data_IF_186362346241
#
_entry.id   IF_186362346241
#
_cell.length_a   1.000
_cell.length_b   1.000
_cell.length_c   1.000
_cell.angle_alpha   90.00
_cell.angle_beta   90.00
_cell.angle_gamma   90.00
#
_symmetry.space_group_name_H-M   'P 1'
#
loop_
_entity.id
_entity.type
_entity.pdbx_description
1 polymer ?
#
# COMPACT_ATOMS: atom_id res chain seq x y z
N UNK A 1 9.06 57.35 -30.20
CA UNK A 1 8.24 56.97 -28.27
C UNK A 1 9.00 55.50 -28.09
N UNK A 2 10.46 56.09 -27.49
CA UNK A 2 10.05 54.81 -26.13
C UNK A 2 9.51 54.37 -25.05
N UNK A 3 8.81 52.99 -25.47
CA UNK A 3 8.24 52.54 -24.46
C UNK A 3 9.25 51.79 -23.03
N UNK A 4 8.51 53.16 -22.07
CA UNK A 4 9.27 52.65 -20.88
C UNK A 4 7.90 51.50 -20.12
N UNK A 5 8.21 50.73 -20.51
CA UNK A 5 7.69 49.03 -19.88
C UNK A 5 8.64 49.58 -18.45
N UNK A 6 7.54 49.68 -17.41
CA UNK A 6 8.27 49.46 -15.65
C UNK A 6 9.30 48.15 -15.71
N UNK A 7 10.08 48.19 -15.14
CA UNK A 7 10.96 46.88 -15.13
C UNK A 7 9.95 45.95 -14.46
N UNK A 8 9.80 44.88 -14.98
CA UNK A 8 8.29 43.81 -14.47
C UNK A 8 8.94 43.17 -13.02
N UNK A 9 8.87 44.02 -11.78
CA UNK A 9 9.52 43.75 -10.44
C UNK A 9 8.92 42.26 -9.88
N UNK A 10 9.56 41.65 -9.88
CA UNK A 10 9.51 39.71 -9.64
C UNK A 10 9.46 40.06 -7.96
N UNK A 11 8.44 38.93 -7.48
CA UNK A 11 8.26 38.74 -6.42
C UNK A 11 9.43 37.88 -5.42
N UNK A 12 9.98 38.34 -4.39
CA UNK A 12 10.90 37.66 -3.65
C UNK A 12 10.90 36.52 -3.07
N UNK A 13 11.14 34.75 -3.11
CA UNK A 13 10.93 34.61 -1.65
C UNK A 13 11.45 35.06 -0.43
N UNK A 14 10.38 35.03 0.62
CA UNK A 14 10.93 35.21 2.25
C UNK A 14 10.51 33.86 2.94
N UNK A 15 12.07 33.78 3.11
CA UNK A 15 12.03 32.30 3.73
C UNK A 15 11.89 32.10 5.52
N UNK A 16 10.93 32.85 5.69
CA UNK A 16 10.93 33.47 7.07
C UNK A 16 9.02 32.76 6.83
N UNK A 17 8.75 32.75 5.88
CA UNK A 17 7.55 32.58 5.32
C UNK A 17 6.60 30.79 6.14
N UNK A 18 5.60 30.84 7.05
CA UNK A 18 5.06 29.81 7.25
C UNK A 18 5.01 28.61 6.57
N UNK A 19 5.72 27.30 6.53
CA UNK A 19 5.60 25.92 5.63
C UNK A 19 3.89 25.97 5.40
N UNK A 20 3.26 25.90 6.14
CA UNK A 20 1.65 25.52 5.44
C UNK A 20 0.88 26.67 4.83
N UNK A 21 1.62 27.85 4.45
CA UNK A 21 1.04 28.55 3.94
C UNK A 21 2.09 29.36 2.77
N UNK A 22 2.95 28.44 2.25
CA UNK A 22 3.93 28.65 1.19
C UNK A 22 3.27 28.17 -0.17
N UNK A 23 3.01 29.56 -0.87
CA UNK A 23 2.82 29.45 -2.15
C UNK A 23 3.94 30.18 -3.38
N UNK A 24 3.52 29.27 -4.77
CA UNK A 24 4.59 29.40 -5.66
C UNK A 24 3.58 30.61 -6.64
N UNK A 25 4.52 31.41 -6.95
CA UNK A 25 4.16 32.36 -8.15
C UNK A 25 5.47 32.34 -9.47
N UNK A 26 4.59 32.76 -10.46
CA UNK A 26 5.15 32.79 -11.45
C UNK A 26 6.18 33.97 -11.49
N UNK A 27 7.39 33.90 -12.13
CA UNK A 27 8.73 35.05 -11.77
C UNK A 27 9.15 35.08 -10.59
N UNK A 28 8.60 34.09 -9.80
CA UNK A 28 9.35 34.38 -8.11
C UNK A 28 10.35 33.93 -8.38
N UNK A 29 11.47 34.42 -7.29
CA UNK A 29 13.16 34.39 -7.15
C UNK A 29 13.50 33.26 -6.25
N UNK A 30 14.56 33.43 -5.95
CA UNK A 30 14.97 32.44 -4.83
C UNK A 30 16.35 32.73 -4.92
N UNK A 31 17.39 32.78 -3.96
CA UNK A 31 18.68 33.38 -3.83
C UNK A 31 19.05 31.82 -4.00
N UNK A 32 18.93 30.78 -3.90
CA UNK A 32 19.73 29.14 -4.18
C UNK A 32 18.78 28.32 -5.06
N UNK A 33 18.89 27.17 -5.77
CA UNK A 33 18.11 26.22 -6.15
C UNK A 33 18.06 25.01 -5.02
N UNK A 34 18.71 25.14 -3.69
CA UNK A 34 18.11 24.54 -2.33
C UNK A 34 16.70 25.07 -1.72
N UNK A 35 17.23 26.37 -1.78
CA UNK A 35 15.83 26.77 -1.05
C UNK A 35 14.61 27.25 -2.12
N UNK A 36 14.68 27.08 -3.64
CA UNK A 36 13.31 27.10 -4.27
C UNK A 36 13.16 25.19 -3.76
N UNK A 37 14.09 24.28 -3.73
CA UNK A 37 13.62 22.87 -3.41
C UNK A 37 12.84 22.28 -2.14
N UNK A 38 13.24 23.69 -1.45
CA UNK A 38 12.76 23.70 0.42
C UNK A 38 11.37 24.39 0.20
N UNK A 39 11.32 25.46 -0.39
CA UNK A 39 9.61 25.92 -0.90
C UNK A 39 8.97 25.02 -1.56
N UNK A 40 9.46 24.18 -2.67
CA UNK A 40 8.76 23.07 -3.13
C UNK A 40 8.49 22.02 -2.12
N UNK A 41 8.96 21.28 -1.58
CA UNK A 41 8.71 20.85 -0.53
C UNK A 41 7.69 21.36 0.31
N UNK A 42 7.90 22.21 1.12
CA UNK A 42 6.93 22.97 1.92
C UNK A 42 5.34 23.01 1.07
N UNK A 43 5.30 23.31 0.12
CA UNK A 43 4.02 23.60 -1.13
C UNK A 43 3.23 22.14 -0.83
N UNK A 44 4.30 21.19 -0.98
CA UNK A 44 4.10 19.52 -1.21
C UNK A 44 3.65 19.72 -0.66
N UNK A 45 3.95 19.74 0.85
CA UNK A 45 3.16 19.17 2.24
C UNK A 45 2.26 19.34 2.57
N UNK A 46 2.11 21.18 2.62
CA UNK A 46 0.89 21.53 2.99
C UNK A 46 -0.47 21.21 2.17
N UNK A 47 -0.39 21.09 0.59
CA UNK A 47 -1.21 20.73 0.01
C UNK A 47 -1.47 19.48 -0.16
N UNK A 48 -0.55 18.62 0.20
CA UNK A 48 -0.48 17.16 -0.02
C UNK A 48 -0.09 16.24 -1.04
N UNK A 49 0.59 16.94 -2.16
CA UNK A 49 1.53 16.82 -3.45
C UNK A 49 2.11 15.87 -3.60
N UNK A 50 2.26 15.13 -4.53
CA UNK A 50 3.88 14.02 -5.07
C UNK A 50 4.71 14.72 -5.89
N UNK A 51 5.49 15.31 -5.51
CA UNK A 51 6.21 16.55 -6.90
C UNK A 51 7.53 15.33 -7.58
N UNK A 52 7.13 14.96 -8.73
CA UNK A 52 8.50 14.67 -9.52
C UNK A 52 8.72 15.59 -10.14
N UNK A 53 10.34 15.69 -9.64
CA UNK A 53 11.42 16.00 -10.00
C UNK A 53 12.19 15.66 -11.54
N UNK A 54 11.42 16.02 -12.79
CA UNK A 54 12.12 15.36 -13.81
C UNK A 54 13.32 15.81 -14.13
N UNK A 55 13.98 16.84 -13.90
CA UNK A 55 15.24 17.12 -14.17
C UNK A 55 15.60 18.51 -12.88
N UNK A 56 16.73 18.47 -12.86
CA UNK A 56 17.92 19.04 -11.61
C UNK A 56 19.15 19.07 -12.15
N UNK A 57 19.76 20.29 -12.20
CA UNK A 57 20.83 20.26 -12.66
C UNK A 57 21.34 21.83 -11.56
N UNK A 58 22.75 22.64 -11.87
CA UNK A 58 22.91 23.39 -11.50
C UNK A 58 21.99 25.02 -11.47
N UNK A 59 21.64 24.89 -12.96
CA UNK A 59 21.03 26.03 -13.58
C UNK A 59 20.03 25.90 -14.23
N UNK A 60 19.15 24.75 -14.19
CA UNK A 60 17.54 24.22 -14.43
C UNK A 60 17.13 23.42 -13.11
N UNK A 61 15.69 23.58 -12.97
CA UNK A 61 14.96 23.12 -12.50
C UNK A 61 13.25 22.66 -13.20
N UNK A 62 13.11 21.26 -13.20
CA UNK A 62 11.92 20.90 -13.72
C UNK A 62 11.31 19.93 -13.21
N UNK A 63 9.64 20.12 -12.66
CA UNK A 63 9.16 19.46 -11.70
C UNK A 63 8.04 19.01 -12.84
N UNK A 64 7.48 18.10 -13.25
CA UNK A 64 6.36 17.23 -13.38
C UNK A 64 5.85 15.98 -13.15
N UNK A 65 5.10 15.99 -12.66
CA UNK A 65 4.79 14.95 -11.66
C UNK A 65 3.36 14.15 -12.46
N UNK A 66 2.54 13.16 -12.30
CA UNK A 66 1.72 12.62 -13.16
C UNK A 66 0.56 13.15 -13.17
N UNK A 67 0.37 14.52 -13.23
CA UNK A 67 -0.83 15.10 -13.41
C UNK A 67 -0.76 16.65 -14.35
N UNK A 68 -1.74 17.78 -14.62
CA UNK A 68 -1.26 18.89 -14.98
C UNK A 68 -0.32 20.00 -14.57
N UNK A 69 -0.09 19.74 -13.21
CA UNK A 69 1.31 20.52 -12.23
C UNK A 69 2.21 20.66 -13.32
N UNK A 70 3.01 21.92 -13.58
CA UNK A 70 4.23 21.98 -14.12
C UNK A 70 4.86 22.92 -13.52
N UNK A 71 6.42 23.34 -13.47
CA UNK A 71 6.85 24.16 -12.75
C UNK A 71 8.66 23.85 -13.58
N UNK A 72 8.90 24.81 -14.18
CA UNK A 72 9.94 25.46 -14.11
C UNK A 72 11.05 26.58 -13.87
N UNK A 73 12.31 26.02 -13.43
CA UNK A 73 12.86 27.36 -12.76
C UNK A 73 14.09 27.56 -13.38
N UNK A 74 15.06 28.50 -13.43
CA UNK A 74 16.17 28.63 -13.71
C UNK A 74 17.14 29.54 -13.28
N UNK A 75 18.16 29.38 -13.30
CA UNK A 75 19.92 30.45 -12.98
C UNK A 75 19.44 31.56 -13.98
N UNK A 76 19.42 32.59 -13.38
CA UNK A 76 19.43 34.17 -13.43
C UNK A 76 21.04 34.42 -13.50
N UNK A 77 21.77 34.64 -14.26
CA UNK A 77 23.09 35.18 -14.20
C UNK A 77 23.47 36.58 -13.61
N UNK A 78 22.82 37.68 -14.31
CA UNK A 78 22.58 38.85 -14.29
C UNK A 78 21.87 39.44 -12.46
N UNK A 79 21.21 38.67 -11.62
CA UNK A 79 20.74 38.43 -10.69
C UNK A 79 21.44 37.87 -9.58
N UNK A 80 21.96 36.82 -10.43
CA UNK A 80 22.68 36.00 -9.12
C UNK A 80 21.15 35.12 -8.20
N UNK A 81 19.93 34.89 -9.18
CA UNK A 81 18.83 34.59 -8.13
C UNK A 81 18.60 32.84 -9.20
N UNK A 82 17.80 32.44 -8.58
CA UNK A 82 17.15 31.17 -9.19
C UNK A 82 15.43 31.62 -9.45
N UNK A 83 15.04 31.20 -10.58
CA UNK A 83 13.46 32.19 -10.59
C UNK A 83 12.50 31.08 -10.95
N UNK A 84 11.27 31.08 -11.17
CA UNK A 84 10.40 30.29 -11.63
C UNK A 84 9.99 31.08 -13.38
N UNK A 85 10.08 30.73 -14.00
CA UNK A 85 9.91 30.38 -15.80
C UNK A 85 8.80 30.39 -16.37
N UNK A 86 8.41 29.29 -15.48
CA UNK A 86 6.83 28.75 -16.24
C UNK A 86 6.15 28.10 -14.91
N UNK A 87 4.74 28.06 -14.77
CA UNK A 87 4.07 27.38 -13.78
C UNK A 87 2.43 26.97 -13.89
N UNK A 88 2.34 25.60 -14.07
CA UNK A 88 0.83 25.15 -14.50
C UNK A 88 0.96 24.84 -12.75
N UNK A 89 -0.26 25.51 -12.11
CA UNK A 89 -0.86 25.02 -10.67
C UNK A 89 -1.99 24.34 -10.75
N UNK A 90 -2.16 23.48 -11.64
CA UNK A 90 -3.28 22.52 -11.61
C UNK A 90 -2.97 21.51 -11.22
N UNK A 91 -3.77 20.77 -9.97
CA UNK A 91 -3.79 19.30 -10.07
C UNK A 91 -4.81 18.34 -9.96
N UNK A 92 -4.77 17.32 -10.31
CA UNK A 92 -5.82 16.17 -10.59
C UNK A 92 -5.18 15.16 -9.60
N UNK A 93 -4.55 15.00 -8.80
CA UNK A 93 -3.50 14.20 -8.49
C UNK A 93 -4.63 14.33 -6.70
N UNK A 94 -4.54 13.09 -6.16
CA UNK A 94 -4.60 12.82 -5.09
C UNK A 94 -4.16 13.15 -3.54
N UNK A 95 -4.03 13.74 -2.55
CA UNK A 95 -3.26 13.70 -1.24
C UNK A 95 -2.68 12.66 -1.32
N UNK A 96 -0.83 12.90 -1.43
CA UNK A 96 -0.52 11.78 -1.07
C UNK A 96 0.42 11.91 0.48
N UNK A 97 0.01 10.73 1.09
CA UNK A 97 0.55 11.01 2.38
C UNK A 97 1.62 9.99 2.83
N UNK A 98 2.52 9.34 1.82
CA UNK A 98 3.77 9.43 2.12
C UNK A 98 4.63 10.17 1.27
N UNK A 99 4.50 11.34 1.83
CA UNK A 99 6.13 12.10 1.47
C UNK A 99 7.33 12.05 2.00
N UNK A 100 7.71 10.89 2.43
CA UNK A 100 8.53 10.20 3.04
C UNK A 100 10.48 10.72 2.30
N UNK A 101 10.24 11.01 0.98
CA UNK A 101 11.49 11.34 0.09
C UNK A 101 11.72 12.68 0.31
N UNK A 102 10.89 13.43 0.88
CA UNK A 102 10.81 15.05 0.86
C UNK A 102 10.84 15.62 1.80
N UNK A 103 11.41 14.65 2.98
CA UNK A 103 11.49 15.03 4.60
C UNK A 103 12.33 13.93 4.82
N UNK A 104 13.42 13.44 3.97
CA UNK A 104 14.37 12.77 4.50
C UNK A 104 15.46 13.29 5.21
N UNK A 105 15.47 13.38 6.39
CA UNK A 105 16.32 13.55 7.23
C UNK A 105 17.44 12.45 7.76
N UNK A 106 18.38 11.89 7.47
CA UNK A 106 19.16 11.03 7.68
C UNK A 106 19.86 11.51 9.28
N UNK A 107 20.89 10.15 9.71
CA UNK A 107 21.42 10.47 11.05
C UNK A 107 22.56 11.50 11.14
N UNK A 108 23.04 11.38 9.72
CA UNK A 108 24.07 12.45 9.17
C UNK A 108 24.23 13.62 9.08
N UNK A 109 22.67 13.89 8.37
CA UNK A 109 22.09 15.34 8.80
C UNK A 109 22.24 15.57 9.60
N UNK A 110 21.47 14.57 10.72
CA UNK A 110 20.85 15.49 12.29
C UNK A 110 21.99 15.72 12.94
N UNK A 111 23.27 14.84 12.78
CA UNK A 111 24.48 15.04 13.82
C UNK A 111 25.14 16.77 13.10
N UNK A 112 25.02 16.31 11.84
CA UNK A 112 25.57 17.94 11.21
C UNK A 112 24.59 19.08 11.10
N UNK A 113 23.46 19.05 11.67
CA UNK A 113 22.66 19.68 12.19
C UNK A 113 23.07 20.74 13.83
N UNK A 114 23.06 19.59 14.45
CA UNK A 114 23.10 19.50 15.94
C UNK A 114 24.92 20.57 16.38
N UNK A 115 25.74 19.34 15.52
CA UNK A 115 27.00 20.48 15.23
C UNK A 115 27.12 22.01 15.10
N UNK A 116 26.38 21.91 13.75
CA UNK A 116 26.06 23.71 13.45
C UNK A 116 25.50 24.31 14.38
N UNK A 117 24.12 24.18 15.11
CA UNK A 117 23.50 24.96 15.62
C UNK A 117 24.15 25.31 17.19
N UNK A 118 24.90 23.82 17.45
CA UNK A 118 25.13 24.12 19.21
C UNK A 118 26.46 23.97 19.59
N UNK A 119 26.85 23.69 18.65
CA UNK A 119 28.94 23.75 18.46
C UNK A 119 29.44 22.79 19.04
N UNK A 120 28.27 21.49 18.89
CA UNK A 120 29.08 20.08 20.19
C UNK A 120 28.88 18.83 18.91
N UNK A 121 29.97 18.11 19.18
CA UNK A 121 29.91 16.70 18.43
C UNK A 121 29.33 15.74 19.03
N UNK A 122 28.24 15.30 18.41
CA UNK A 122 27.33 14.22 18.62
C UNK A 122 28.07 12.51 18.04
N UNK A 123 27.44 11.55 18.52
CA UNK A 123 28.09 10.50 17.92
C UNK A 123 26.52 9.70 17.11
N UNK A 124 27.14 9.20 15.75
CA UNK A 124 26.02 8.51 15.20
C UNK A 124 24.99 7.86 15.89
N UNK A 125 25.39 7.29 16.91
CA UNK A 125 24.86 6.45 17.97
C UNK A 125 23.80 7.31 19.24
N UNK A 126 23.96 8.51 19.17
CA UNK A 126 23.70 9.30 20.22
C UNK A 126 22.47 10.32 19.46
N UNK A 127 22.61 10.37 18.01
CA UNK A 127 21.52 10.78 16.80
C UNK A 127 20.46 9.07 16.91
N UNK A 128 20.77 8.46 16.49
CA UNK A 128 20.02 6.79 16.99
C UNK A 128 19.06 6.70 17.86
N UNK A 129 19.72 7.22 18.83
CA UNK A 129 18.83 7.13 20.40
C UNK A 129 17.83 8.26 20.45
N UNK A 130 18.39 9.42 19.86
CA UNK A 130 17.09 10.23 19.69
C UNK A 130 15.94 9.81 19.06
N UNK A 131 16.18 9.96 17.57
CA UNK A 131 15.42 9.56 16.98
C UNK A 131 14.38 8.37 17.63
N UNK A 132 15.18 7.51 18.03
CA UNK A 132 14.02 6.10 18.76
C UNK A 132 13.26 6.60 19.79
N UNK A 133 13.89 7.53 20.70
CA UNK A 133 12.93 8.29 21.59
C UNK A 133 11.51 9.03 21.24
N UNK A 134 12.46 9.88 20.20
CA UNK A 134 11.21 10.62 19.54
C UNK A 134 10.03 9.63 19.17
N UNK A 135 10.60 8.71 18.55
CA UNK A 135 9.40 7.63 17.52
C UNK A 135 9.03 7.38 18.62
N UNK A 136 9.34 6.82 19.79
CA UNK A 136 8.48 6.00 21.06
C UNK A 136 7.36 7.29 21.42
N UNK A 137 7.97 8.80 22.20
CA UNK A 137 7.12 9.63 22.34
C UNK A 137 5.76 9.80 21.43
N UNK A 138 6.15 10.27 20.25
CA UNK A 138 4.92 10.05 18.94
C UNK A 138 4.16 8.75 18.74
N UNK A 139 4.47 7.71 18.64
CA UNK A 139 3.95 6.31 18.64
C UNK A 139 3.42 6.17 19.92
N UNK A 140 4.24 6.58 20.85
CA UNK A 140 4.25 5.38 22.55
C UNK A 140 4.27 4.41 22.27
N UNK A 141 4.92 3.74 23.83
CA UNK A 141 5.06 2.25 24.35
C UNK A 141 4.43 1.28 23.59
N UNK A 142 4.84 0.16 22.62
CA UNK A 142 3.76 -1.10 22.13
C UNK A 142 2.50 -1.23 23.27
N UNK A 143 2.56 -0.90 24.27
CA UNK A 143 0.84 -1.15 24.89
C UNK A 143 0.27 0.32 24.57
N UNK A 144 0.61 1.00 24.26
CA UNK A 144 -0.59 2.29 24.14
C UNK A 144 -1.54 1.98 22.93
N UNK A 145 -0.78 1.66 21.73
CA UNK A 145 -1.89 1.24 20.41
C UNK A 145 -2.82 0.28 20.79
N UNK A 146 -2.54 -0.84 21.35
CA UNK A 146 -3.57 -1.72 21.17
C UNK A 146 -4.79 -0.86 22.22
N UNK A 147 -4.32 -0.05 23.14
CA UNK A 147 -5.92 0.07 24.06
C UNK A 147 -6.81 1.22 23.48
N UNK A 148 -5.85 1.74 22.25
CA UNK A 148 -6.38 2.41 21.01
C UNK A 148 -7.74 1.76 19.99
N UNK A 149 -7.11 0.23 20.06
CA UNK A 149 -8.15 -0.09 19.13
C UNK A 149 -9.19 -0.56 18.91
N UNK A 150 -10.13 -0.30 20.12
CA UNK A 150 -11.81 -0.06 20.64
C UNK A 150 -11.82 1.02 19.77
N UNK A 151 -11.28 2.19 20.09
CA UNK A 151 -11.69 3.53 19.79
C UNK A 151 -11.52 3.78 18.29
N UNK A 152 -9.63 3.21 17.97
CA UNK A 152 -9.93 3.07 15.90
C UNK A 152 -11.45 2.74 15.30
N UNK A 153 -11.57 1.33 15.80
CA UNK A 153 -12.71 0.69 15.71
C UNK A 153 -14.01 1.05 15.27
N UNK A 154 -14.77 1.85 16.40
CA UNK A 154 -15.75 2.58 16.24
C UNK A 154 -15.05 3.88 15.49
N UNK A 155 -14.24 4.66 15.49
CA UNK A 155 -13.92 5.87 14.53
C UNK A 155 -14.52 5.12 13.14
N UNK A 156 -13.56 3.73 13.01
CA UNK A 156 -14.01 3.39 11.44
C UNK A 156 -15.76 3.19 11.10
N UNK A 157 -16.23 2.97 12.16
CA UNK A 157 -17.28 2.44 11.58
C UNK A 157 -17.80 4.08 11.62
N UNK A 158 -17.61 4.88 12.11
CA UNK A 158 -18.65 6.50 12.11
C UNK A 158 -18.03 7.36 11.13
N UNK A 159 -17.16 7.09 10.78
CA UNK A 159 -16.39 7.57 9.11
C UNK A 159 -16.90 6.61 8.12
N UNK A 160 -17.12 5.33 8.03
CA UNK A 160 -17.82 4.05 7.22
C UNK A 160 -19.13 3.94 7.72
N UNK A 161 -20.27 4.68 7.58
CA UNK A 161 -21.23 3.96 8.39
C UNK A 161 -21.59 2.18 7.27
N UNK A 162 -21.91 1.58 8.23
CA UNK A 162 -22.45 0.15 7.96
C UNK A 162 -20.85 -0.85 7.36
N UNK A 163 -20.00 -0.11 7.46
CA UNK A 163 -18.76 -1.13 7.89
C UNK A 163 -18.85 -2.01 9.18
N UNK A 164 -18.08 -3.16 8.97
CA UNK A 164 -18.15 -4.03 10.35
C UNK A 164 -16.83 -4.10 10.63
N UNK A 165 -16.40 -3.49 11.89
CA UNK A 165 -15.07 -3.76 12.07
C UNK A 165 -15.55 -4.86 13.81
N UNK A 166 -14.05 -5.69 14.08
CA UNK A 166 -14.16 -6.26 15.19
C UNK A 166 -13.25 -6.94 15.69
N UNK A 167 -12.74 -7.03 16.85
CA UNK A 167 -11.80 -6.87 18.24
C UNK A 167 -11.82 -8.18 18.84
N UNK A 168 -11.31 -9.29 18.25
CA UNK A 168 -10.67 -10.69 19.31
C UNK A 168 -9.58 -10.67 20.32
N UNK A 169 -10.45 -11.02 21.34
CA UNK A 169 -8.96 -10.91 22.01
C UNK A 169 -9.54 -12.45 23.34
N UNK A 170 -8.14 -13.03 23.69
CA UNK A 170 -8.16 -13.96 24.38
C UNK A 170 -8.35 -14.14 26.12
N UNK A 171 -9.52 -14.07 27.04
CA UNK A 171 -8.83 -13.74 28.59
C UNK A 171 -7.91 -14.92 28.98
N UNK A 172 -7.08 -14.40 29.84
CA UNK A 172 -6.07 -14.75 30.29
C UNK A 172 -5.93 -14.83 32.15
N UNK A 173 -5.04 -15.97 32.56
CA UNK A 173 -5.63 -15.82 34.09
C UNK A 173 -5.01 -14.55 34.61
N UNK A 174 -6.02 -13.73 35.65
CA UNK A 174 -5.26 -13.06 36.01
C UNK A 174 -5.46 -11.38 35.75
N UNK A 175 -6.96 -11.13 34.83
CA UNK A 175 -8.09 -10.14 34.12
C UNK A 175 -7.24 -9.48 32.95
N UNK A 176 -5.89 -10.16 32.76
CA UNK A 176 -5.35 -9.31 31.08
C UNK A 176 -5.74 -10.55 29.89
N UNK A 177 -6.05 -9.18 28.87
CA UNK A 177 -6.64 -9.81 27.71
C UNK A 177 -5.38 -10.30 26.45
N UNK A 178 -5.31 -10.88 26.04
CA UNK A 178 -4.38 -10.97 25.00
C UNK A 178 -4.88 -10.55 23.44
N UNK A 179 -4.47 -9.65 22.81
CA UNK A 179 -4.97 -9.60 21.63
C UNK A 179 -4.87 -10.84 20.10
N UNK A 180 -5.90 -11.13 19.80
CA UNK A 180 -5.64 -12.63 18.63
C UNK A 180 -5.80 -11.88 17.29
N UNK A 181 -7.23 -10.63 17.03
CA UNK A 181 -7.14 -10.39 15.77
C UNK A 181 -8.05 -8.81 15.58
N UNK A 182 -7.80 -8.06 14.70
CA UNK A 182 -8.70 -6.88 14.00
C UNK A 182 -9.00 -7.49 13.10
N UNK A 183 -10.37 -7.59 12.95
CA UNK A 183 -11.12 -7.99 11.57
C UNK A 183 -12.29 -6.45 10.91
N UNK A 184 -11.28 -5.62 10.09
CA UNK A 184 -12.09 -5.01 9.41
C UNK A 184 -13.03 -5.28 7.66
N UNK A 185 -14.26 -5.07 7.86
CA UNK A 185 -14.79 -4.82 6.45
C UNK A 185 -15.00 -3.72 5.77
N UNK A 186 -14.80 -3.14 4.94
CA UNK A 186 -15.56 -1.90 4.05
C UNK A 186 -16.46 -2.01 3.78
N UNK A 187 -17.56 -1.05 4.15
CA UNK A 187 -18.82 -1.09 3.05
C UNK A 187 -18.95 -1.57 1.96
N UNK A 188 -18.09 0.02 1.47
CA UNK A 188 -17.52 0.28 0.04
C UNK A 188 -17.09 -0.74 -0.80
N UNK A 189 -16.00 -1.39 0.31
CA UNK A 189 -15.55 -2.11 -0.57
C UNK A 189 -16.05 -3.71 -0.98
N UNK A 190 -17.20 -4.04 -0.08
CA UNK A 190 -17.96 -4.74 -0.32
C UNK A 190 -19.79 -4.61 -1.62
N UNK A 191 -19.64 -3.53 -1.44
CA UNK A 191 -20.78 -2.65 -2.24
C UNK A 191 -19.89 -3.32 -3.79
N UNK A 192 -18.62 -2.31 -3.57
CA UNK A 192 -18.14 -2.62 -5.08
C UNK A 192 -17.95 -3.54 -5.46
N UNK A 193 -17.34 -4.81 -4.80
CA UNK A 193 -17.51 -6.03 -5.25
C UNK A 193 -18.85 -6.02 -5.63
N UNK A 194 -20.06 -5.98 -5.10
CA UNK A 194 -20.90 -6.40 -5.06
C UNK A 194 -21.78 -6.32 -6.38
N UNK A 195 -21.04 -4.79 -6.62
CA UNK A 195 -21.53 -4.54 -8.18
C UNK A 195 -20.99 -4.14 -9.09
N UNK A 196 -19.07 -4.31 -8.38
CA UNK A 196 -18.47 -4.27 -10.27
C UNK A 196 -18.35 -6.11 -10.77
N UNK A 197 -18.01 -6.82 -9.62
CA UNK A 197 -18.05 -8.26 -9.91
C UNK A 197 -18.74 -8.74 -10.70
N UNK A 198 -18.62 -9.50 -11.86
CA UNK A 198 -20.05 -9.96 -12.87
C UNK A 198 -20.93 -10.84 -12.05
N UNK A 199 -22.32 -9.61 -12.00
CA UNK A 199 -23.15 -10.08 -11.51
C UNK A 199 -23.52 -11.96 -12.37
N UNK A 200 -22.67 -12.97 -12.15
CA UNK A 200 -23.50 -13.94 -12.13
C UNK A 200 -24.71 -14.38 -11.25
N UNK A 201 -25.60 -13.10 -12.03
CA UNK A 201 -27.26 -13.67 -11.22
C UNK A 201 -27.87 -14.80 -11.45
N UNK A 202 -28.23 -15.70 -10.57
CA UNK A 202 -28.62 -15.96 -9.87
C UNK A 202 -28.78 -17.22 -8.66
N UNK A 203 -29.15 -16.54 -7.43
CA UNK A 203 -29.51 -17.82 -6.18
C UNK A 203 -28.47 -16.92 -4.96
N UNK A 204 -28.97 -17.26 -3.99
CA UNK A 204 -28.18 -16.49 -3.03
C UNK A 204 -27.33 -17.73 -2.22
N UNK A 205 -26.89 -18.64 -2.80
CA UNK A 205 -25.97 -19.82 -2.85
C UNK A 205 -24.67 -20.02 -2.96
N UNK A 206 -24.07 -18.96 -3.71
CA UNK A 206 -22.61 -18.55 -3.77
C UNK A 206 -22.18 -19.05 -5.32
N UNK A 207 -22.75 -19.35 -6.23
CA UNK A 207 -22.93 -20.06 -8.01
C UNK A 207 -21.70 -18.97 -8.13
N UNK A 208 -20.84 -19.11 -8.64
CA UNK A 208 -19.76 -18.03 -9.66
C UNK A 208 -18.52 -17.14 -8.23
N UNK A 209 -18.82 -17.29 -7.13
CA UNK A 209 -18.19 -17.34 -6.31
C UNK A 209 -17.22 -18.13 -5.64
N UNK A 210 -15.69 -17.37 -5.57
CA UNK A 210 -14.54 -18.54 -5.24
C UNK A 210 -14.41 -18.07 -3.49
N UNK A 211 -14.42 -18.94 -2.35
CA UNK A 211 -13.65 -19.05 -1.39
C UNK A 211 -12.68 -19.88 -1.34
N UNK A 212 -11.48 -19.18 -0.58
CA UNK A 212 -10.57 -19.57 -0.03
C UNK A 212 -10.37 -20.11 1.49
N UNK A 213 -10.04 -20.80 2.09
CA UNK A 213 -10.41 -20.89 3.36
C UNK A 213 -9.04 -21.85 4.18
N UNK A 214 -9.36 -22.44 5.40
CA UNK A 214 -8.57 -22.57 5.87
C UNK A 214 -8.67 -24.26 6.03
N UNK A 215 -10.11 -24.64 5.51
CA UNK A 215 -10.90 -25.84 5.47
C UNK A 215 -11.16 -26.29 7.26
N UNK A 216 -11.20 -25.70 8.11
CA UNK A 216 -11.69 -25.51 9.55
C UNK A 216 -13.20 -26.01 9.34
N UNK A 217 -13.41 -27.71 9.82
CA UNK A 217 -14.82 -27.69 9.94
C UNK A 217 -16.05 -27.11 10.13
N UNK A 218 -16.09 -25.76 10.95
CA UNK A 218 -16.77 -24.95 11.37
C UNK A 218 -17.10 -24.34 10.10
N UNK A 219 -16.35 -23.36 9.52
CA UNK A 219 -16.15 -23.30 8.09
C UNK A 219 -16.98 -23.40 6.84
N UNK A 220 -16.56 -25.13 6.84
CA UNK A 220 -17.10 -25.98 5.78
C UNK A 220 -18.66 -26.20 6.12
N UNK A 221 -19.45 -25.92 7.42
CA UNK A 221 -20.44 -26.51 7.56
C UNK A 221 -21.35 -25.20 7.29
N UNK A 222 -20.44 -24.35 8.13
CA UNK A 222 -21.10 -22.68 7.56
C UNK A 222 -21.59 -22.19 5.72
N UNK A 223 -20.03 -22.47 5.25
CA UNK A 223 -20.17 -22.48 4.11
C UNK A 223 -21.56 -23.31 2.57
N UNK A 224 -21.11 -24.73 3.56
CA UNK A 224 -22.48 -25.57 3.17
C UNK A 224 -23.59 -24.92 3.00
N UNK A 225 -23.75 -24.07 4.61
CA UNK A 225 -25.40 -24.30 4.66
C UNK A 225 -26.08 -22.71 3.83
N UNK A 226 -24.95 -21.83 3.97
CA UNK A 226 -25.19 -20.38 3.27
C UNK A 226 -24.96 -19.98 1.97
N UNK A 227 -23.43 -20.86 1.35
CA UNK A 227 -23.30 -20.84 -0.21
C UNK A 227 -22.81 -22.48 -0.54
N UNK A 228 -23.81 -23.18 -0.96
CA UNK A 228 -23.06 -24.46 -1.09
C UNK A 228 -22.64 -24.61 -2.36
N UNK A 229 -23.12 -23.46 -3.58
CA UNK A 229 -22.57 -23.25 -4.55
C UNK A 229 -21.13 -22.79 -4.81
N UNK A 230 -20.75 -22.34 -4.52
CA UNK A 230 -19.51 -21.55 -3.82
C UNK A 230 -18.01 -22.28 -4.29
N UNK A 231 -17.26 -22.01 -5.44
CA UNK A 231 -15.79 -22.56 -5.59
C UNK A 231 -15.21 -22.79 -4.38
N UNK A 232 -14.71 -24.00 -4.00
CA UNK A 232 -14.07 -23.62 -2.80
C UNK A 232 -12.49 -24.12 -3.18
N UNK A 233 -12.05 -23.32 -2.66
CA UNK A 233 -9.78 -23.47 -2.78
C UNK A 233 -9.42 -23.69 -1.28
N UNK A 234 -8.87 -24.28 -0.91
CA UNK A 234 -8.39 -25.10 0.13
C UNK A 234 -6.79 -24.28 0.26
N UNK A 235 -6.06 -23.86 1.27
CA UNK A 235 -5.04 -23.41 1.64
C UNK A 235 -3.82 -24.50 1.47
N UNK A 236 -3.00 -24.61 0.16
CA UNK A 236 -1.98 -25.45 0.38
C UNK A 236 -0.92 -25.55 1.52
N UNK A 237 -0.53 -24.58 2.06
CA UNK A 237 -0.27 -24.57 3.12
C UNK A 237 -0.31 -25.74 4.34
N UNK A 238 -1.88 -26.02 4.56
CA UNK A 238 -2.87 -26.20 5.52
C UNK A 238 -2.62 -27.72 4.95
N UNK A 239 -2.66 -27.89 4.08
CA UNK A 239 -2.76 -29.30 2.92
C UNK A 239 -1.13 -29.65 3.78
N UNK A 240 -0.04 -28.66 3.46
CA UNK A 240 1.17 -29.88 3.29
C UNK A 240 1.50 -30.15 5.40
N UNK A 241 0.99 -28.96 5.79
CA UNK A 241 0.71 -29.09 7.52
C UNK A 241 0.37 -30.68 7.87
N UNK A 242 -1.20 -30.77 7.17
CA UNK A 242 -1.67 -32.14 7.63
C UNK A 242 -0.74 -33.21 6.84
N UNK A 243 -0.38 -32.63 5.82
CA UNK A 243 -0.04 -33.77 5.14
C UNK A 243 1.64 -34.48 6.11
N UNK A 244 2.17 -33.83 6.14
CA UNK A 244 3.60 -33.54 7.16
C UNK A 244 3.60 -34.68 8.63
N UNK A 245 1.86 -34.58 9.30
CA UNK A 245 1.69 -34.99 10.08
C UNK A 245 1.21 -36.73 9.83
N UNK A 246 1.40 -36.85 8.87
CA UNK A 246 0.81 -38.40 8.07
C UNK A 246 1.66 -39.59 7.61
N UNK A 247 2.69 -38.52 6.72
CA UNK A 247 3.32 -38.99 6.17
C UNK A 247 4.95 -38.25 6.50
N UNK A 248 5.78 -39.33 6.72
CA UNK A 248 6.68 -39.00 7.57
C UNK A 248 7.92 -38.75 5.84
N UNK A 249 8.22 -37.62 5.65
CA UNK A 249 9.69 -37.39 4.92
C UNK A 249 9.53 -35.94 4.31
N UNK A 250 10.34 -35.71 3.63
CA UNK A 250 10.97 -34.60 3.23
C UNK A 250 10.85 -34.13 1.34
N UNK A 251 11.02 -35.21 0.79
CA UNK A 251 11.02 -35.89 -0.58
C UNK A 251 9.58 -35.16 -1.28
N UNK A 252 8.46 -35.54 -0.69
CA UNK A 252 7.16 -35.08 -1.54
C UNK A 252 7.14 -33.30 -1.13
N UNK A 253 7.86 -32.40 -0.72
CA UNK A 253 7.32 -30.73 -0.33
C UNK A 253 8.04 -30.16 -1.58
N UNK A 254 8.90 -30.68 -2.28
CA UNK A 254 9.18 -29.89 -3.70
C UNK A 254 8.66 -30.17 -4.90
N UNK A 255 7.97 -31.76 -5.30
CA UNK A 255 7.03 -31.90 -6.57
C UNK A 255 5.76 -31.22 -5.81
N UNK A 256 5.26 -31.68 -4.31
CA UNK A 256 3.72 -30.55 -4.02
C UNK A 256 3.98 -29.43 -4.15
N UNK A 257 5.09 -28.69 -4.11
CA UNK A 257 4.68 -27.21 -4.58
C UNK A 257 4.85 -26.77 -5.61
N UNK A 258 5.34 -27.50 -6.43
CA UNK A 258 5.56 -27.85 -8.09
C UNK A 258 4.18 -27.81 -8.64
N UNK A 259 2.58 -28.80 -8.32
CA UNK A 259 1.63 -29.27 -8.32
C UNK A 259 0.69 -28.68 -7.72
N UNK A 260 0.60 -28.09 -7.04
CA UNK A 260 0.32 -26.09 -6.26
C UNK A 260 0.42 -25.16 -7.32
N UNK A 261 1.37 -24.89 -7.65
CA UNK A 261 1.73 -24.07 -8.53
C UNK A 261 1.32 -23.96 -10.06
N UNK A 262 1.17 -25.57 -10.58
CA UNK A 262 1.36 -25.55 -11.76
C UNK A 262 0.24 -24.66 -12.03
N UNK A 263 0.60 -24.30 -13.61
CA UNK A 263 -0.75 -23.49 -14.43
C UNK A 263 -1.33 -24.27 -15.44
N UNK A 264 -0.98 -25.72 -15.79
CA UNK A 264 -1.64 -25.93 -16.39
C UNK A 264 -1.89 -28.03 -16.44
N UNK A 265 -2.44 -28.39 -16.30
CA UNK A 265 -2.65 -29.63 -16.16
C UNK A 265 -2.12 -30.63 -16.24
N UNK A 266 -1.07 -30.41 -17.61
CA UNK A 266 0.17 -31.28 -18.07
C UNK A 266 1.04 -31.31 -16.92
N UNK A 267 1.61 -30.08 -16.33
CA UNK A 267 2.27 -29.46 -15.45
C UNK A 267 2.05 -30.20 -13.85
N UNK A 268 0.80 -29.97 -14.15
CA UNK A 268 0.21 -30.78 -12.38
C UNK A 268 0.66 -32.26 -12.37
N UNK A 269 0.19 -33.17 -13.71
CA UNK A 269 0.83 -34.23 -13.84
C UNK A 269 1.63 -34.95 -13.54
N UNK A 270 2.62 -34.05 -14.11
CA UNK A 270 4.19 -34.64 -13.99
C UNK A 270 4.41 -34.64 -12.75
N UNK A 271 4.30 -33.08 -11.89
CA UNK A 271 4.45 -33.09 -10.34
C UNK A 271 4.14 -34.53 -9.59
N UNK A 272 2.39 -34.76 -9.59
CA UNK A 272 2.00 -35.99 -9.12
C UNK A 272 2.33 -36.69 -9.76
N UNK A 273 3.10 -37.45 -10.45
CA UNK A 273 3.81 -38.89 -10.75
C UNK A 273 5.21 -38.93 -9.73
N UNK A 274 5.80 -37.32 -10.31
CA UNK A 274 6.80 -38.11 -9.59
C UNK A 274 6.70 -37.98 -7.43
N UNK A 275 5.59 -37.42 -7.19
CA UNK A 275 5.52 -37.70 -5.49
C UNK A 275 4.69 -39.80 -5.80
N UNK A 276 3.83 -40.03 -6.68
CA UNK A 276 4.03 -41.06 -6.85
C UNK A 276 5.00 -42.05 -7.09
N UNK A 277 5.97 -41.52 -7.55
CA UNK A 277 7.43 -42.31 -7.40
C UNK A 277 8.38 -42.53 -6.58
N UNK A 278 7.72 -42.03 -5.50
CA UNK A 278 8.17 -41.53 -4.04
C UNK A 278 7.72 -42.77 -2.99
N UNK A 279 5.75 -42.37 -3.28
CA UNK A 279 4.87 -43.04 -2.51
C UNK A 279 3.62 -43.54 -3.04
N UNK A 280 2.84 -44.50 -3.57
CA UNK A 280 1.72 -44.27 -4.06
C UNK A 280 0.68 -43.83 -2.76
N UNK A 281 1.19 -44.01 -1.52
CA UNK A 281 -0.20 -43.82 -0.76
C UNK A 281 -0.28 -42.06 -0.43
N UNK A 282 1.03 -41.21 -0.32
CA UNK A 282 0.97 -39.51 -0.75
C UNK A 282 0.32 -39.37 -1.86
N UNK A 283 0.65 -39.98 -3.44
CA UNK A 283 0.17 -39.30 -4.20
C UNK A 283 -2.08 -40.12 -3.96
N UNK A 284 -2.33 -41.28 -3.92
CA UNK A 284 -3.82 -41.10 -3.35
C UNK A 284 -4.18 -40.17 -2.12
N UNK A 285 -3.57 -39.99 -1.35
CA UNK A 285 -4.00 -38.64 0.20
C UNK A 285 -4.54 -37.69 -1.05
N UNK A 286 -3.39 -37.00 -1.58
CA UNK A 286 -3.25 -36.06 -2.35
C UNK A 286 -4.83 -35.37 -3.02
N UNK A 287 -4.92 -36.82 -4.44
CA UNK A 287 -6.22 -37.07 -5.50
C UNK A 287 -7.02 -36.87 -4.40
N UNK A 288 -7.44 -37.75 -3.52
CA UNK A 288 -8.73 -37.58 -2.65
C UNK A 288 -8.46 -36.61 -1.77
N UNK A 289 -7.99 -35.26 -1.90
CA UNK A 289 -8.20 -34.13 -1.49
C UNK A 289 -8.94 -32.83 -2.25
N UNK A 290 -9.27 -33.39 -3.91
CA UNK A 290 -9.56 -32.85 -4.89
C UNK A 290 -8.48 -31.79 -5.92
N UNK A 291 -7.58 -31.96 -6.65
CA UNK A 291 -6.75 -31.24 -6.82
C UNK A 291 -7.41 -29.87 -7.57
N UNK A 292 -9.02 -30.32 -7.73
CA UNK A 292 -9.72 -28.82 -8.28
C UNK A 292 -9.67 -27.35 -6.92
N UNK A 293 -9.49 -28.17 -5.91
CA UNK A 293 -9.80 -27.05 -4.73
C UNK A 293 -8.34 -26.70 -3.87
N UNK A 294 -6.70 -27.03 -4.56
CA UNK A 294 -5.33 -27.06 -3.60
C UNK A 294 -4.43 -26.44 -5.52
N UNK A 295 -4.94 -26.93 -6.49
CA UNK A 295 -3.76 -26.55 -7.55
C UNK A 295 -4.53 -25.45 -8.30
N UNK A 296 -3.49 -24.36 -8.31
CA UNK A 296 -3.39 -23.35 -9.11
C UNK A 296 -3.91 -24.12 -10.72
N UNK A 297 -3.51 -25.08 -11.80
CA UNK A 297 -3.85 -25.35 -12.53
C UNK A 297 -5.02 -25.83 -13.08
N UNK A 298 -6.03 -26.11 -12.04
CA UNK A 298 -7.60 -26.07 -12.29
C UNK A 298 -8.29 -24.68 -11.36
N UNK A 299 -7.46 -24.05 -11.20
CA UNK A 299 -8.69 -22.34 -10.55
C UNK A 299 -8.83 -21.70 -11.96
N UNK A 300 -9.78 -21.20 -11.94
CA UNK A 300 -10.79 -19.97 -12.54
C UNK A 300 -9.59 -18.75 -11.45
N UNK A 301 -8.59 -17.55 -12.27
CA UNK A 301 -8.04 -16.71 -11.84
C UNK A 301 -8.90 -16.20 -10.95
N UNK A 302 -7.61 -16.12 -9.32
CA UNK A 302 -8.12 -14.73 -8.32
C UNK A 302 -7.01 -14.00 -7.65
N UNK A 303 -5.59 -13.77 -8.48
CA UNK A 303 -4.42 -13.50 -8.12
C UNK A 303 -4.06 -12.42 -6.85
N UNK A 304 -5.53 -11.81 -6.29
CA UNK A 304 -5.83 -10.72 -5.04
C UNK A 304 -5.14 -10.90 -3.99
N UNK A 305 -4.94 -12.54 -3.42
CA UNK A 305 -4.16 -12.39 -1.88
C UNK A 305 -2.68 -11.90 -2.17
N UNK A 306 -1.50 -12.88 -3.21
CA UNK A 306 -0.33 -12.30 -3.12
C UNK A 306 -0.21 -10.89 -3.38
N UNK A 307 -0.38 -10.46 -4.24
CA UNK A 307 -0.63 -8.69 -4.33
C UNK A 307 -0.68 -7.90 -2.99
N UNK A 308 -1.79 -8.24 -2.50
CA UNK A 308 -2.02 -7.94 -1.22
C UNK A 308 -1.35 -8.05 -0.38
N UNK A 309 -0.47 -9.00 -0.08
CA UNK A 309 0.07 -9.56 1.01
C UNK A 309 1.71 -8.63 0.99
N UNK A 310 2.08 -8.60 -0.52
CA UNK A 310 3.51 -7.90 -0.79
C UNK A 310 3.41 -6.27 -0.70
N UNK A 311 1.93 -6.03 -0.82
CA UNK A 311 1.68 -4.41 -0.21
C UNK A 311 1.55 -3.82 0.69
N UNK A 312 1.66 -4.76 1.49
CA UNK A 312 1.75 -5.00 3.02
C UNK A 312 2.44 -4.78 3.77
N UNK A 313 3.47 -5.47 3.24
CA UNK A 313 4.60 -6.25 3.94
C UNK A 313 5.59 -5.44 4.81
N UNK A 314 5.88 -4.16 4.24
CA UNK A 314 6.54 -2.98 5.43
C UNK A 314 5.67 -2.39 6.48
N UNK A 315 4.50 -2.63 5.97
CA UNK A 315 3.33 -1.59 6.95
C UNK A 315 3.82 -2.56 8.11
N UNK A 316 3.59 -3.88 7.73
CA UNK A 316 3.56 -5.04 8.93
C UNK A 316 4.46 -5.08 9.93
N UNK A 317 5.46 -4.00 9.41
CA UNK A 317 6.85 -4.33 10.60
C UNK A 317 6.46 -3.06 11.55
N UNK A 318 5.36 -2.16 11.50
CA UNK A 318 5.20 -1.07 12.08
C UNK A 318 4.14 -1.06 13.52
N UNK A 319 4.29 -0.25 14.36
CA UNK A 319 3.10 -0.80 15.66
C UNK A 319 1.56 -1.04 14.56
N UNK A 320 0.34 -1.48 15.48
CA UNK A 320 -0.22 -2.04 14.79
C UNK A 320 -1.34 -0.76 14.12
N UNK A 321 -1.64 0.09 14.95
CA UNK A 321 -2.22 1.55 14.65
C UNK A 321 -1.83 2.14 13.20
N UNK A 322 -0.43 2.11 13.54
CA UNK A 322 0.65 2.62 12.04
C UNK A 322 0.20 1.50 10.96
N UNK A 323 0.35 0.04 11.22
CA UNK A 323 0.27 -0.51 10.20
C UNK A 323 -1.60 -0.42 9.55
N UNK A 324 -2.42 -0.45 10.29
CA UNK A 324 -3.72 -0.21 10.28
C UNK A 324 -3.85 1.19 9.05
N UNK A 325 -3.39 2.19 9.77
CA UNK A 325 -3.21 3.62 8.91
C UNK A 325 -2.83 3.38 7.61
N UNK A 326 -1.43 3.05 7.35
CA UNK A 326 -1.03 2.56 6.46
C UNK A 326 -1.62 1.92 5.46
N UNK A 327 -2.15 0.73 5.50
CA UNK A 327 -2.97 0.09 5.12
C UNK A 327 -4.25 0.75 3.98
N UNK A 328 -4.52 1.97 5.43
CA UNK A 328 -6.08 2.57 5.20
C UNK A 328 -5.42 3.04 3.87
N UNK A 329 -4.68 4.39 4.08
CA UNK A 329 -4.22 4.70 2.99
C UNK A 329 -3.91 4.59 1.41
N UNK A 330 -2.46 2.90 1.79
CA UNK A 330 -3.03 2.27 0.53
C UNK A 330 -3.66 2.14 -0.32
N UNK A 331 -5.09 1.35 0.69
CA UNK A 331 -6.54 0.90 -0.17
C UNK A 331 -7.19 2.69 -0.72
N UNK A 332 -7.23 3.24 -0.01
CA UNK A 332 -8.05 4.79 -0.26
C UNK A 332 -6.89 5.07 -1.78
N UNK A 333 -6.10 5.01 -2.08
CA UNK A 333 -5.00 5.99 -3.11
C UNK A 333 -5.29 4.95 -4.08
N UNK A 334 -5.29 3.37 -4.03
CA UNK A 334 -5.35 3.00 -5.34
C UNK A 334 -7.07 2.71 -5.22
N UNK A 335 -7.85 2.84 -4.78
CA UNK A 335 -8.98 3.02 -5.10
C UNK A 335 -9.55 4.27 -6.03
N UNK A 336 -8.83 5.71 -5.76
CA UNK A 336 -9.37 7.07 -6.38
C UNK A 336 -8.47 6.49 -7.89
N UNK A 337 -7.66 6.57 -7.66
CA UNK A 337 -6.47 6.01 -9.35
C UNK A 337 -7.03 4.73 -10.01
N UNK A 338 -7.87 3.85 -9.63
CA UNK A 338 -8.52 3.08 -10.08
C UNK A 338 -9.85 3.81 -10.85
N UNK A 339 -10.56 5.02 -10.08
CA UNK A 339 -11.84 5.43 -10.28
C UNK A 339 -11.04 6.56 -11.37
N UNK A 340 -10.36 7.18 -11.44
CA UNK A 340 -9.67 8.12 -12.85
C UNK A 340 -9.64 7.46 -13.89
N UNK A 341 -8.84 6.34 -13.96
CA UNK A 341 -8.13 5.16 -14.70
C UNK A 341 -9.65 5.19 -15.48
N UNK A 342 -10.67 4.56 -14.46
CA UNK A 342 -12.12 3.99 -15.25
C UNK A 342 -13.13 5.08 -15.76
N UNK A 343 -12.77 6.31 -15.55
CA UNK A 343 -13.32 7.67 -16.23
C UNK A 343 -13.05 8.03 -17.52
N UNK A 344 -11.78 7.77 -17.93
CA UNK A 344 -11.44 7.43 -18.74
C UNK A 344 -11.83 6.28 -20.14
N UNK A 345 -12.09 5.31 -18.90
CA UNK A 345 -13.03 4.13 -20.14
C UNK A 345 -13.94 4.44 -21.06
N UNK A 346 -14.83 4.24 -22.50
CA UNK A 346 -15.09 4.76 -23.25
C UNK A 346 -16.33 3.18 -23.46
N UNK A 347 -16.08 2.42 -22.48
CA UNK A 347 -16.69 1.18 -23.10
C UNK A 347 -16.78 0.61 -21.71
N UNK A 348 -17.44 -0.81 -22.07
CA UNK A 348 -18.09 -1.60 -20.80
C UNK A 348 -16.82 -2.45 -20.34
N UNK A 349 -15.97 -2.76 -21.13
CA UNK A 349 -14.59 -4.09 -20.91
C UNK A 349 -13.51 -3.40 -20.92
N UNK A 350 -12.93 -3.98 -19.63
CA UNK A 350 -11.30 -3.34 -19.14
C UNK A 350 -10.49 -3.17 -20.42
N UNK A 351 -9.51 -2.77 -20.63
CA UNK A 351 -8.78 -2.52 -21.59
C UNK A 351 -7.61 -3.64 -21.91
N UNK A 352 -7.48 -4.33 -20.57
CA UNK A 352 -6.28 -5.24 -20.75
C UNK A 352 -7.09 -6.45 -21.20
N UNK A 353 -8.73 -6.59 -20.57
CA UNK A 353 -9.23 -8.07 -21.74
C UNK A 353 -9.34 -7.55 -22.95
N UNK A 354 -9.73 -6.60 -23.77
CA UNK A 354 -9.75 -5.83 -24.89
C UNK A 354 -8.30 -6.26 -25.91
N UNK A 355 -7.55 -6.36 -24.99
CA UNK A 355 -5.68 -7.30 -25.66
C UNK A 355 -5.63 -8.45 -26.05
N UNK A 356 -6.53 -9.11 -24.94
CA UNK A 356 -6.17 -10.24 -25.57
C UNK A 356 -7.86 -11.15 -26.06
N UNK A 357 -8.72 -10.34 -26.58
CA UNK A 357 -9.66 -10.55 -27.36
C UNK A 357 -9.08 -9.93 -29.18
#
# INVERSE_FOLDING_TARGET
MISNELPTVYPRHDATQEWRKMKLELGMRFSSPSELKLSLSNYAVANGYDLYYEKTDKDRLLVKPQCPFRLCASWMKDDQTFQIKSLTEDHSCSRAFKLGSIVTYNLRKMKAMVSKLFNINVSVGQCRNAKRFALCEIEGDLKDPYSKLWDYGVEIKRANPGSHVEVYVHPQNNSTVVFERFYVSFKGVVDGWLDGCRKTYEGGNGNGITLMSDGHKVIMEAVKERCPEVERRLCARRILANFHKKFKGECYIKPFWRAVKATTIPKFKLAMEEIKSFDVGEYDYLIKKDPNCWSRAFFKENGVSESFNAAIEEARKKPLITMLEDIKIFVMERLYMQKGKGLGWDLAICPTIRRKL
#
